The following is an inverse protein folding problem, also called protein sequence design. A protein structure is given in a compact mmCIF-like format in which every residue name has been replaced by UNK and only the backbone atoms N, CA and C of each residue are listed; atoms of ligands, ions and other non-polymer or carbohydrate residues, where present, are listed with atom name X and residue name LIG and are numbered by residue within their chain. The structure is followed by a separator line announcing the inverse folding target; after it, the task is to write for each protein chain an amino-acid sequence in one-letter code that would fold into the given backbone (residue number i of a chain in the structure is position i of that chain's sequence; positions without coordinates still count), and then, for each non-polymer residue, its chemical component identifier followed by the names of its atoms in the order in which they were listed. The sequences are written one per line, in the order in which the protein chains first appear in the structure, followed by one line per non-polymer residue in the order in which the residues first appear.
data_IF_825181698777
#
_entry.id   IF_825181698777
#
_cell.length_a   1.000
_cell.length_b   1.000
_cell.length_c   1.000
_cell.angle_alpha   90.00
_cell.angle_beta   90.00
_cell.angle_gamma   90.00
#
_symmetry.space_group_name_H-M   'P 1'
#
loop_
_entity.id
_entity.type
_entity.pdbx_description
1 polymer ?
#
# COMPACT_ATOMS: atom_id res chain seq x y z
N UNK A 1 -9.67 16.19 22.31
CA UNK A 1 -8.33 15.52 21.44
C UNK A 1 -7.79 14.58 21.77
N UNK A 2 -7.60 14.21 23.24
CA UNK A 2 -6.60 12.67 23.53
C UNK A 2 -7.39 11.38 23.15
N UNK A 3 -8.65 11.35 23.34
CA UNK A 3 -9.45 10.05 23.35
C UNK A 3 -10.06 10.04 21.75
N UNK A 4 -9.94 10.89 21.00
CA UNK A 4 -9.85 10.44 19.09
C UNK A 4 -8.82 9.78 18.85
N UNK A 5 -7.59 10.11 19.09
CA UNK A 5 -6.41 9.61 18.98
C UNK A 5 -5.57 8.16 19.51
N UNK A 6 -6.25 7.80 20.84
CA UNK A 6 -6.45 6.41 21.82
C UNK A 6 -7.37 5.57 20.82
N UNK A 7 -8.50 6.25 20.34
CA UNK A 7 -9.58 5.41 19.44
C UNK A 7 -8.82 5.07 17.98
N UNK A 8 -8.04 5.96 17.34
CA UNK A 8 -7.64 5.58 16.04
C UNK A 8 -6.22 4.65 16.42
N UNK A 9 -5.66 4.59 17.53
CA UNK A 9 -4.73 3.66 17.46
C UNK A 9 -5.12 2.61 18.29
N UNK A 10 -5.92 1.91 18.76
CA UNK A 10 -6.80 0.93 19.22
C UNK A 10 -7.62 0.31 17.57
N UNK A 11 -7.84 1.13 16.88
CA UNK A 11 -8.40 0.53 15.36
C UNK A 11 -7.26 -0.19 14.98
N UNK A 12 -6.10 0.89 15.39
CA UNK A 12 -5.30 0.29 14.30
C UNK A 12 -3.96 -0.77 14.83
N UNK A 13 -4.36 -1.27 16.23
CA UNK A 13 -3.28 -2.19 16.49
C UNK A 13 -4.66 -3.46 16.34
N UNK A 14 -5.80 -3.31 16.74
CA UNK A 14 -6.95 -4.37 16.66
C UNK A 14 -6.76 -4.30 14.94
N UNK A 15 -7.08 -3.96 14.22
CA UNK A 15 -6.64 -4.37 12.27
C UNK A 15 -5.24 -4.90 12.33
N UNK A 16 -3.95 -4.40 12.67
CA UNK A 16 -2.76 -5.19 12.80
C UNK A 16 -3.29 -6.80 13.30
N UNK A 17 -3.84 -6.95 14.46
CA UNK A 17 -4.31 -8.35 15.12
C UNK A 17 -5.06 -9.48 14.10
N UNK A 18 -6.49 -8.83 13.63
CA UNK A 18 -7.37 -8.94 12.98
C UNK A 18 -7.09 -10.08 11.23
N UNK A 19 -5.71 -8.83 11.15
CA UNK A 19 -5.27 -9.20 9.03
C UNK A 19 -4.07 -10.33 9.74
N UNK A 20 -3.90 -11.14 10.90
CA UNK A 20 -2.61 -11.74 11.02
C UNK A 20 -3.50 -12.86 11.59
N UNK A 21 -4.61 -13.01 11.63
CA UNK A 21 -5.68 -13.81 12.43
C UNK A 21 -5.72 -15.04 10.87
N UNK A 22 -5.47 -16.40 11.70
CA UNK A 22 -5.21 -17.93 11.17
C UNK A 22 -6.00 -17.85 9.42
N UNK A 23 -5.05 -17.66 8.73
CA UNK A 23 -5.22 -17.94 6.67
C UNK A 23 -6.60 -18.42 6.58
N UNK A 24 -7.74 -17.89 7.01
CA UNK A 24 -9.36 -18.37 6.05
C UNK A 24 -8.92 -18.57 4.30
N UNK A 25 -9.08 -19.65 4.05
CA UNK A 25 -8.13 -20.36 2.90
C UNK A 25 -9.03 -19.76 1.50
N UNK A 26 -8.76 -19.12 0.53
CA UNK A 26 -9.77 -19.47 -0.82
C UNK A 26 -9.84 -17.71 -1.03
N UNK A 27 -10.77 -17.54 -2.15
CA UNK A 27 -11.07 -16.19 -2.89
C UNK A 27 -11.42 -15.17 -1.72
N UNK A 28 -12.14 -15.67 -1.14
CA UNK A 28 -12.80 -14.70 -0.29
C UNK A 28 -12.25 -14.31 0.75
N UNK A 29 -11.32 -14.87 1.34
CA UNK A 29 -10.07 -14.10 2.28
C UNK A 29 -8.85 -13.15 1.29
N UNK A 30 -8.83 -14.08 0.43
CA UNK A 30 -7.64 -13.20 -0.59
C UNK A 30 -8.39 -12.07 -0.88
N UNK A 31 -9.86 -12.17 -1.61
CA UNK A 31 -10.24 -10.60 -1.84
C UNK A 31 -10.22 -9.68 -0.58
N UNK A 32 -10.97 -10.36 0.78
CA UNK A 32 -10.83 -8.76 1.89
C UNK A 32 -9.50 -8.79 2.28
N UNK A 33 -8.67 -9.26 2.88
CA UNK A 33 -7.04 -9.07 3.09
C UNK A 33 -7.06 -7.58 3.20
N UNK A 34 -6.47 -7.07 1.65
CA UNK A 34 -6.34 -5.57 1.06
C UNK A 34 -7.17 -4.56 1.91
N UNK A 35 -8.48 -5.42 1.94
CA UNK A 35 -9.63 -4.60 2.72
C UNK A 35 -9.29 -3.89 4.17
N UNK A 36 -9.46 -5.09 4.83
CA UNK A 36 -9.09 -5.21 6.08
C UNK A 36 -7.87 -4.81 7.45
N UNK A 37 -7.05 -5.02 6.34
CA UNK A 37 -5.65 -4.28 7.05
C UNK A 37 -5.68 -2.72 6.76
N UNK A 38 -5.38 -2.05 8.06
CA UNK A 38 -5.56 -0.33 7.64
C UNK A 38 -4.19 0.23 6.82
N UNK A 39 -3.22 -0.49 6.81
CA UNK A 39 -1.80 -0.46 6.49
C UNK A 39 -2.02 -0.50 4.64
N UNK A 40 -2.44 -1.50 4.38
CA UNK A 40 -2.97 -2.51 3.22
C UNK A 40 -3.77 -1.04 2.35
N UNK A 41 -4.75 -0.56 2.96
CA UNK A 41 -5.55 0.37 2.58
C UNK A 41 -5.45 1.49 2.21
N UNK A 42 -4.68 1.82 3.23
CA UNK A 42 -3.69 3.14 3.21
C UNK A 42 -2.11 3.22 1.81
N UNK A 43 -1.26 1.94 1.96
CA UNK A 43 -0.83 1.56 0.86
C UNK A 43 -1.42 1.64 -0.75
N UNK A 44 -2.31 1.05 -0.62
CA UNK A 44 -3.13 1.13 -2.19
C UNK A 44 -3.78 2.56 -2.97
N UNK A 45 -4.19 3.08 -1.31
CA UNK A 45 -4.66 4.30 -2.17
C UNK A 45 -3.10 5.65 -2.34
N UNK A 46 -2.26 5.56 -1.31
CA UNK A 46 -1.08 5.77 -1.56
C UNK A 46 -0.33 5.68 -3.56
N UNK A 47 -0.58 4.63 -3.87
CA UNK A 47 -0.06 4.19 -5.01
C UNK A 47 -1.03 4.85 -6.13
N UNK A 48 -2.35 4.44 -5.76
CA UNK A 48 -3.53 5.74 -6.61
C UNK A 48 -3.47 6.76 -6.65
N UNK A 49 -2.83 7.48 -5.46
CA UNK A 49 -2.57 8.82 -5.22
C UNK A 49 -1.55 9.27 -5.79
N UNK A 50 -0.35 8.53 -5.98
CA UNK A 50 0.65 8.79 -6.90
C UNK A 50 0.91 9.33 -8.51
N UNK A 51 0.01 7.73 -8.93
CA UNK A 51 -0.03 7.13 -10.24
C UNK A 51 -1.11 8.25 -10.94
N UNK A 52 -2.32 9.20 -9.96
CA UNK A 52 -3.16 10.05 -10.14
C UNK A 52 -2.49 11.79 -10.53
N UNK A 53 -1.04 11.50 -9.73
CA UNK A 53 -0.43 12.63 -9.57
C UNK A 53 0.75 13.11 -10.38
N UNK A 54 1.59 11.79 -10.69
CA UNK A 54 2.59 11.57 -11.58
C UNK A 54 2.21 10.59 -13.12
N UNK A 55 2.27 9.79 -12.85
CA UNK A 55 1.71 9.33 -14.19
C UNK A 55 1.06 7.64 -14.03
N UNK A 56 0.26 7.41 -14.87
CA UNK A 56 -0.65 6.30 -14.66
C UNK A 56 0.77 5.00 -14.64
N UNK A 57 1.64 4.55 -15.41
CA UNK A 57 2.40 3.68 -15.23
C UNK A 57 3.35 3.67 -14.17
N UNK A 58 2.98 4.26 -13.03
CA UNK A 58 3.31 4.01 -11.28
C UNK A 58 2.38 2.80 -11.26
N UNK A 59 1.04 2.37 -11.75
CA UNK A 59 0.39 1.16 -11.61
C UNK A 59 1.15 0.25 -11.65
N UNK A 60 1.79 -0.14 -12.91
CA UNK A 60 2.55 -0.85 -13.86
C UNK A 60 3.52 -1.12 -12.87
N UNK A 61 4.42 -0.24 -12.33
CA UNK A 61 5.64 -0.55 -10.84
C UNK A 61 5.23 -1.18 -9.70
N UNK A 62 3.72 -0.84 -9.49
CA UNK A 62 3.54 -0.84 -8.29
C UNK A 62 3.32 -2.23 -8.41
N UNK A 63 2.90 -3.24 -9.36
CA UNK A 63 2.53 -4.39 -10.08
C UNK A 63 3.57 -5.34 -9.88
N UNK A 64 4.64 -4.67 -10.63
CA UNK A 64 5.93 -5.33 -10.53
C UNK A 64 6.63 -5.83 -9.00
N UNK A 65 6.40 -5.01 -8.53
CA UNK A 65 6.83 -4.25 -6.99
C UNK A 65 6.25 -5.40 -6.46
N UNK A 66 4.82 -5.45 -6.05
CA UNK A 66 3.47 -6.36 -5.54
C UNK A 66 4.23 -8.30 -5.83
N UNK A 67 4.22 -8.13 -7.33
CA UNK A 67 5.15 -9.93 -7.85
C UNK A 67 6.15 -10.12 -7.23
N UNK A 68 7.27 -8.90 -7.13
CA UNK A 68 8.44 -9.50 -6.68
C UNK A 68 9.07 -9.88 -5.20
N UNK A 69 8.14 -8.48 -4.24
CA UNK A 69 7.52 -8.56 -2.98
C UNK A 69 6.84 -9.97 -2.37
N UNK A 70 5.71 -10.23 -2.97
CA UNK A 70 5.45 -11.45 -2.61
C UNK A 70 6.15 -12.70 -2.81
N UNK A 71 6.70 -12.44 -3.74
CA UNK A 71 8.15 -14.00 -4.18
C UNK A 71 8.88 -14.04 -3.18
N UNK A 72 9.28 -13.06 -2.73
CA UNK A 72 10.55 -12.96 -2.02
C UNK A 72 9.99 -13.65 -0.26
N UNK A 73 8.78 -13.02 -0.30
CA UNK A 73 8.58 -13.02 1.25
C UNK A 73 7.68 -14.76 1.24
N UNK A 74 7.24 -15.06 0.13
CA UNK A 74 6.90 -16.21 0.02
C UNK A 74 7.93 -17.63 0.38
N UNK A 75 8.58 -17.02 -0.20
CA UNK A 75 10.12 -18.04 -0.08
C UNK A 75 10.67 -18.04 1.37
N UNK A 76 9.88 -17.54 2.21
CA UNK A 76 10.39 -17.34 4.03
C UNK A 76 11.34 -16.26 3.85
N UNK A 77 11.76 -15.35 3.36
CA UNK A 77 13.13 -14.13 3.54
C UNK A 77 11.66 -13.02 4.33
N UNK A 78 12.65 -12.59 5.47
CA UNK A 78 12.22 -12.07 6.14
C UNK A 78 12.77 -10.01 6.84
N UNK A 79 12.84 -9.49 6.38
CA UNK A 79 13.54 -8.06 6.38
C UNK A 79 13.01 -7.70 7.82
N UNK A 80 14.20 -7.70 8.72
CA UNK A 80 14.04 -6.78 9.76
C UNK A 80 13.37 -5.87 10.20
N UNK A 81 12.13 -5.56 11.39
CA UNK A 81 11.74 -3.84 10.80
C UNK A 81 10.63 -3.75 9.65
N UNK A 82 10.28 -4.79 8.89
CA UNK A 82 9.42 -4.67 7.52
C UNK A 82 8.07 -3.84 7.60
N UNK A 83 7.36 -4.10 8.82
CA UNK A 83 6.35 -3.59 9.29
C UNK A 83 6.70 -1.72 9.35
N UNK A 84 7.82 -1.67 10.20
CA UNK A 84 8.32 -0.05 10.41
C UNK A 84 8.65 0.68 8.72
N UNK A 85 9.03 -0.01 8.10
CA UNK A 85 9.34 -0.19 6.48
C UNK A 85 7.93 0.21 5.45
N UNK A 86 6.93 -0.60 5.63
CA UNK A 86 6.45 -0.57 5.08
C UNK A 86 4.99 0.68 5.15
N UNK A 87 5.16 1.02 6.86
CA UNK A 87 4.35 2.42 6.74
C UNK A 87 5.09 3.41 6.85
N UNK A 88 6.40 3.55 6.67
CA UNK A 88 6.80 4.80 6.11
C UNK A 88 6.76 4.67 4.28
N UNK A 89 6.69 3.59 3.89
CA UNK A 89 6.39 3.18 2.35
C UNK A 89 5.55 4.65 2.21
N UNK A 90 4.23 4.46 2.81
CA UNK A 90 2.69 4.84 2.34
C UNK A 90 3.61 6.82 2.50
N UNK A 91 4.50 7.03 3.74
CA UNK A 91 4.70 8.34 3.56
C UNK A 91 5.74 8.80 2.15
N UNK A 92 6.56 8.15 1.83
CA UNK A 92 7.79 8.26 1.02
C UNK A 92 6.59 8.37 -0.48
N UNK A 93 5.67 7.47 -0.13
CA UNK A 93 4.69 7.82 -1.95
C UNK A 93 3.91 8.95 -1.44
N UNK A 94 3.43 9.03 -0.40
CA UNK A 94 2.19 10.45 -0.39
C UNK A 94 3.54 12.02 -0.32
N UNK A 95 4.87 11.52 -0.31
CA UNK A 95 5.73 12.54 -0.10
C UNK A 95 6.16 12.74 -1.64
N UNK A 96 6.89 12.08 -2.83
CA UNK A 96 6.59 12.00 -4.13
C UNK A 96 5.39 12.46 -4.61
N UNK A 97 4.54 12.43 -4.05
CA UNK A 97 3.19 12.65 -4.58
C UNK A 97 3.26 14.02 -4.72
N UNK A 98 3.67 14.81 -3.51
CA UNK A 98 3.52 16.30 -2.89
C UNK A 98 4.60 17.02 -3.84
N UNK A 99 5.85 16.10 -3.96
CA UNK A 99 7.26 16.81 -4.71
C UNK A 99 6.84 16.95 -6.05
N UNK A 100 6.10 16.19 -7.14
CA UNK A 100 5.69 16.07 -7.99
C UNK A 100 4.94 17.77 -8.22
N UNK A 101 4.32 17.62 -7.79
CA UNK A 101 3.47 19.12 -7.81
C UNK A 101 4.53 20.63 -7.93
N UNK A 102 5.63 20.13 -6.69
CA UNK A 102 6.89 21.63 -6.60
C UNK A 102 8.05 21.10 -7.92
N UNK A 103 8.15 20.18 -8.15
CA UNK A 103 9.19 19.82 -9.16
C UNK A 103 8.72 18.83 -10.24
N UNK A 104 7.50 19.26 -11.28
CA UNK A 104 7.16 18.65 -12.13
C UNK A 104 7.88 17.90 -13.44
N UNK A 105 8.73 18.54 -13.72
CA UNK A 105 10.17 18.09 -14.51
C UNK A 105 10.96 16.71 -13.96
N UNK A 106 11.51 17.19 -13.12
CA UNK A 106 11.65 16.16 -12.25
C UNK A 106 11.30 14.92 -11.61
N UNK A 107 9.58 14.56 -11.62
CA UNK A 107 9.05 13.54 -11.17
C UNK A 107 8.08 12.91 -12.49
N UNK A 108 7.70 14.09 -13.78
CA UNK A 108 7.16 12.92 -14.95
C UNK A 108 7.83 11.87 -15.55
N UNK A 109 7.31 10.98 -15.67
CA UNK A 109 7.66 9.80 -16.25
C UNK A 109 8.93 9.52 -16.56
N UNK A 110 9.43 9.76 -14.53
CA UNK A 110 10.75 9.27 -14.18
C UNK A 110 10.84 7.79 -14.10
N UNK A 111 11.62 7.03 -14.66
CA UNK A 111 12.18 5.91 -14.05
C UNK A 111 12.37 5.70 -11.99
N UNK A 112 12.69 7.21 -11.61
CA UNK A 112 13.12 6.96 -10.11
C UNK A 112 11.45 6.81 -9.81
N UNK A 113 10.62 7.16 -10.10
CA UNK A 113 9.64 7.11 -9.39
C UNK A 113 9.32 6.26 -9.31
N UNK A 114 9.03 5.26 -10.60
CA UNK A 114 9.06 3.81 -10.78
C UNK A 114 9.49 2.59 -9.40
N UNK A 115 11.18 2.95 -9.88
CA UNK A 115 11.72 2.04 -8.79
C UNK A 115 11.30 2.53 -7.23
N UNK A 116 11.06 3.98 -6.97
CA UNK A 116 10.66 3.59 -5.48
C UNK A 116 8.96 3.38 -5.34
N UNK A 117 8.04 3.50 -5.87
CA UNK A 117 7.11 2.88 -6.09
C UNK A 117 6.77 1.09 -5.95
N UNK A 118 8.10 0.72 -6.75
CA UNK A 118 8.35 -0.42 -6.71
C UNK A 118 9.07 -1.50 -5.73
N UNK A 119 9.79 -0.61 -5.24
CA UNK A 119 10.66 -0.55 -4.01
C UNK A 119 9.65 -0.52 -2.89
N UNK A 120 8.61 0.43 -2.30
CA UNK A 120 7.77 0.43 -1.12
C UNK A 120 6.62 -0.53 -1.55
N UNK A 121 6.06 -1.05 -2.53
CA UNK A 121 5.04 -2.00 -2.81
C UNK A 121 6.02 -3.13 -2.22
N UNK A 122 7.32 -3.43 -2.91
CA UNK A 122 7.69 -5.08 -2.80
C UNK A 122 7.93 -5.35 -1.10
N UNK A 123 8.23 -4.30 -0.23
CA UNK A 123 8.09 -4.22 1.42
C UNK A 123 6.90 -4.82 1.98
N UNK A 124 6.12 -3.97 1.79
CA UNK A 124 4.81 -4.42 1.59
C UNK A 124 4.66 -5.91 1.33
N UNK A 125 4.82 -6.16 0.19
CA UNK A 125 4.01 -7.24 -0.49
C UNK A 125 4.81 -8.56 0.10
N UNK A 126 5.89 -8.29 0.45
CA UNK A 126 6.67 -9.28 1.23
C UNK A 126 6.29 -9.94 2.60
N UNK A 127 5.61 -8.78 3.17
CA UNK A 127 4.89 -9.04 4.63
C UNK A 127 4.04 -9.93 4.38
N UNK A 128 2.70 -9.81 3.18
CA UNK A 128 1.97 -10.64 2.83
C UNK A 128 2.35 -12.29 2.12
N UNK A 129 3.31 -12.48 1.08
CA UNK A 129 4.24 -13.48 1.21
C UNK A 129 4.42 -14.04 2.01
N UNK A 130 4.57 -14.02 3.39
CA UNK A 130 5.23 -14.90 4.68
C UNK A 130 3.27 -15.27 5.49
N UNK A 131 2.77 -14.64 4.94
CA UNK A 131 1.34 -15.13 5.48
C UNK A 131 0.76 -15.51 4.71
N UNK A 132 0.71 -15.55 3.58
CA UNK A 132 -0.12 -16.35 2.33
C UNK A 132 -0.29 -18.15 2.55
N UNK A 133 -1.58 -18.68 2.21
CA UNK A 133 -1.93 -20.07 2.37
C UNK A 133 -0.88 -20.52 1.94
N UNK A 134 0.17 -21.68 2.26
CA UNK A 134 0.78 -22.45 1.41
C UNK A 134 0.51 -23.80 0.76
N UNK A 135 -0.67 -24.27 0.34
CA UNK A 135 -1.48 -25.12 -0.12
C UNK A 135 -1.86 -25.19 -1.17
N UNK A 136 -2.85 -25.84 -1.87
CA UNK A 136 -3.47 -26.06 -2.64
C UNK A 136 -4.67 -24.55 -3.15
N UNK A 137 -4.81 -24.12 -2.40
CA UNK A 137 -5.70 -22.70 -2.00
C UNK A 137 -4.57 -21.28 -2.32
N UNK A 138 -3.75 -21.65 -1.95
CA UNK A 138 -2.59 -20.20 -2.68
C UNK A 138 -2.70 -19.33 -4.01
N UNK A 139 -2.84 -19.83 -5.33
CA UNK A 139 -3.20 -19.64 -6.05
C UNK A 139 -4.66 -18.61 -6.28
N UNK A 140 -5.74 -19.49 -6.26
CA UNK A 140 -6.97 -18.62 -5.93
C UNK A 140 -7.29 -17.11 -4.76
N UNK A 141 -6.52 -17.60 -3.58
CA UNK A 141 -5.94 -16.31 -2.51
C UNK A 141 -5.42 -15.45 -3.01
N UNK A 142 -4.07 -15.06 -3.92
CA UNK A 142 -3.23 -14.68 -4.49
C UNK A 142 -3.84 -13.45 -5.32
N UNK A 143 -4.99 -14.50 -6.32
CA UNK A 143 -5.24 -13.84 -7.47
C UNK A 143 -6.79 -12.75 -7.09
N UNK A 144 -7.49 -13.48 -6.41
CA UNK A 144 -8.06 -12.93 -5.37
C UNK A 144 -7.83 -11.45 -4.73
N UNK A 145 -6.18 -11.60 -4.23
CA UNK A 145 -5.74 -10.34 -3.00
C UNK A 145 -5.27 -8.99 -4.76
N UNK A 146 -5.12 -9.78 -5.20
CA UNK A 146 -4.25 -8.77 -6.46
C UNK A 146 -5.58 -7.98 -7.57
N UNK A 147 -6.37 -8.89 -7.23
CA UNK A 147 -7.55 -7.85 -8.16
C UNK A 147 -8.25 -6.93 -7.24
N UNK A 148 -8.32 -7.52 -5.97
CA UNK A 148 -8.93 -6.64 -5.19
C UNK A 148 -8.20 -5.12 -4.72
N UNK A 149 -6.90 -5.34 -4.93
CA UNK A 149 -5.80 -4.28 -4.60
C UNK A 149 -5.88 -3.70 -5.99
N UNK A 150 -5.71 -4.18 -7.64
CA UNK A 150 -5.94 -3.35 -8.19
C UNK A 150 -7.24 -2.74 -8.49
N UNK A 151 -8.48 -3.29 -8.07
CA UNK A 151 -9.75 -1.97 -7.95
C UNK A 151 -9.55 -1.19 -7.09
N UNK A 152 -8.96 -1.23 -6.04
CA UNK A 152 -8.59 -0.02 -4.90
C UNK A 152 -7.64 1.01 -5.22
N UNK A 153 -6.42 0.44 -5.91
CA UNK A 153 -5.40 0.94 -6.36
C UNK A 153 -5.93 2.17 -7.39
N UNK A 154 -6.65 1.40 -8.67
CA UNK A 154 -7.10 1.94 -9.92
C UNK A 154 -8.24 2.70 -9.74
N UNK A 155 -9.00 2.25 -8.76
CA UNK A 155 -10.41 3.18 -8.21
C UNK A 155 -10.01 4.56 -7.91
N UNK A 156 -8.75 4.25 -6.94
CA UNK A 156 -8.07 5.99 -6.23
C UNK A 156 -7.74 6.26 -7.34
N UNK A 157 -7.06 6.16 -8.40
CA UNK A 157 -6.35 6.61 -9.66
C UNK A 157 -7.35 7.76 -10.46
N UNK A 158 -8.46 6.44 -10.76
CA UNK A 158 -9.94 7.19 -11.75
C UNK A 158 -10.45 8.31 -10.69
N UNK A 159 -10.48 8.62 -9.75
CA UNK A 159 -11.07 8.85 -9.29
C UNK A 159 -10.42 10.26 -9.03
N UNK A 160 -9.15 10.32 -8.11
CA UNK A 160 -8.57 11.76 -8.12
C UNK A 160 -7.53 11.85 -9.70
N UNK A 161 -7.81 11.14 -10.76
CA UNK A 161 -7.68 11.61 -12.49
C UNK A 161 -7.77 13.00 -12.71
N UNK A 162 -9.82 12.57 -12.29
CA UNK A 162 -10.34 13.69 -12.74
C UNK A 162 -10.75 14.64 -11.77
N UNK A 163 -10.28 14.53 -10.39
CA UNK A 163 -10.68 15.85 -8.86
C UNK A 163 -9.49 16.78 -9.42
N UNK A 164 -9.79 17.71 -9.06
CA UNK A 164 -9.39 18.76 -8.64
C UNK A 164 -7.61 18.39 -8.09
N UNK A 165 -7.03 19.32 -8.77
CA UNK A 165 -5.40 19.31 -7.92
C UNK A 165 -5.51 19.49 -5.89
N UNK A 166 -6.62 20.25 -5.78
CA UNK A 166 -6.71 20.40 -4.28
C UNK A 166 -6.84 18.98 -3.41
N UNK A 167 -7.98 18.07 -4.09
CA UNK A 167 -8.21 17.21 -3.65
C UNK A 167 -7.11 16.32 -3.16
N UNK A 168 -6.24 15.92 -4.67
CA UNK A 168 -5.52 15.20 -4.82
C UNK A 168 -4.11 15.28 -3.62
N UNK A 169 -3.99 17.03 -3.47
CA UNK A 169 -2.82 17.19 -2.64
C UNK A 169 -3.31 17.03 -1.10
N UNK A 170 -4.86 17.59 -0.94
CA UNK A 170 -5.36 16.91 0.12
C UNK A 170 -4.53 15.34 0.68
N UNK A 171 -5.33 14.39 0.04
CA UNK A 171 -5.38 12.83 0.06
C UNK A 171 -4.01 12.76 0.13
N UNK A 172 -2.72 13.00 -0.68
CA UNK A 172 -1.53 13.20 0.26
C UNK A 172 -0.93 13.42 1.01
N UNK A 173 -1.51 14.78 1.58
CA UNK A 173 -1.22 14.88 2.97
C UNK A 173 -1.36 13.90 3.95
N UNK A 174 -2.70 13.69 4.01
CA UNK A 174 -3.42 12.71 5.10
C UNK A 174 -2.87 11.40 4.87
N UNK A 175 -2.47 11.06 3.64
CA UNK A 175 -1.33 9.82 3.73
C UNK A 175 -0.10 9.93 4.37
N UNK A 176 0.23 11.04 4.08
CA UNK A 176 1.88 11.13 4.49
C UNK A 176 2.17 11.23 6.14
N UNK A 177 1.10 11.80 6.54
CA UNK A 177 0.72 11.65 8.19
C UNK A 177 0.00 10.70 8.81
N UNK A 178 -0.65 9.97 8.31
CA UNK A 178 -0.89 8.77 8.67
C UNK A 178 0.02 7.36 8.04
N UNK A 179 0.85 7.36 7.24
CA UNK A 179 1.85 6.60 7.28
C UNK A 179 2.93 6.90 8.38
N UNK A 180 3.32 8.22 8.32
CA UNK A 180 4.02 8.34 9.48
C UNK A 180 3.65 8.39 10.70
N UNK A 181 2.48 8.58 11.31
CA UNK A 181 1.98 8.11 12.37
C UNK A 181 1.54 6.77 13.03
N UNK A 182 1.55 5.96 11.36
CA UNK A 182 1.80 4.24 12.06
C UNK A 182 3.44 3.99 12.12
N UNK A 183 4.17 4.48 11.80
CA UNK A 183 5.66 4.06 11.54
C UNK A 183 6.14 4.30 13.08
N UNK A 184 5.50 5.20 13.61
CA UNK A 184 5.46 5.17 15.72
C UNK A 184 5.32 4.24 16.75
N UNK A 185 3.77 3.66 15.91
CA UNK A 185 3.10 2.98 16.76
C UNK A 185 3.78 1.26 16.35
N UNK A 186 4.40 0.84 15.60
CA UNK A 186 4.82 -0.11 14.99
C UNK A 186 6.33 -0.37 15.36
#
# INVERSE_FOLDING_TARGET
MKGSIALLLAFSAGSAAMAHGSASAGALAGATHPLLGFDHLLMLIAVGTAAASISSQLLLWALAGAVVGAAVGFSGFQLGSAELLAALAISVLAGISLLSWRFPNNFSANKISGIVVAAAVSIHAMLHGLEAPKDNTSLIWWSAALFSSAVIAGGTYLLLKKSAIAYRKTAAITLLLLGGALSFVL
#
